data_IF_328027624270
#
_entry.id   IF_328027624270
#
_cell.length_a   1.000
_cell.length_b   1.000
_cell.length_c   1.000
_cell.angle_alpha   90.00
_cell.angle_beta   90.00
_cell.angle_gamma   90.00
#
_symmetry.space_group_name_H-M   'P 1'
#
loop_
_entity.id
_entity.type
_entity.pdbx_description
1 polymer ?
#
# COMPACT_ATOMS: atom_id res chain seq x y z
N UNK A 1 7.28 53.41 48.17
CA UNK A 1 6.67 53.83 49.97
C UNK A 1 5.28 53.28 49.84
N UNK A 2 4.91 52.29 51.27
CA UNK A 2 3.68 51.07 50.81
C UNK A 2 2.49 51.21 51.26
N UNK A 3 1.73 50.02 51.31
CA UNK A 3 0.33 50.37 51.77
C UNK A 3 -0.76 49.91 51.02
N UNK A 4 -1.62 48.94 51.28
CA UNK A 4 -1.65 48.06 51.99
C UNK A 4 -3.25 46.68 51.39
N UNK A 5 -3.39 45.50 51.70
CA UNK A 5 -4.35 44.72 51.96
C UNK A 5 -5.47 45.62 53.23
N UNK A 6 -6.61 44.96 53.62
CA UNK A 6 -7.06 43.45 53.70
C UNK A 6 -8.25 43.72 53.71
N UNK A 7 -8.87 42.26 53.85
CA UNK A 7 -9.96 41.17 54.43
C UNK A 7 -10.54 40.38 53.49
N UNK A 8 -10.42 39.31 53.96
CA UNK A 8 -11.56 37.62 54.13
C UNK A 8 -13.02 37.81 54.38
N UNK A 9 -13.86 37.00 53.74
CA UNK A 9 -14.45 36.42 54.31
C UNK A 9 -14.67 34.99 53.69
N UNK A 10 -14.07 34.07 54.43
CA UNK A 10 -14.43 32.29 54.36
C UNK A 10 -16.05 32.59 55.12
N UNK A 11 -16.97 31.72 54.51
CA UNK A 11 -18.59 30.91 55.17
C UNK A 11 -17.76 29.44 54.80
N UNK A 12 -17.60 28.57 55.53
CA UNK A 12 -17.63 26.98 55.89
C UNK A 12 -19.15 26.70 56.15
N UNK A 13 -19.65 25.86 55.86
CA UNK A 13 -20.82 24.82 56.02
C UNK A 13 -21.03 23.50 55.28
N UNK A 14 -21.11 22.74 55.81
CA UNK A 14 -20.81 21.25 56.01
C UNK A 14 -21.47 20.09 55.31
N UNK A 15 -21.46 19.47 54.62
CA UNK A 15 -22.23 18.11 54.52
C UNK A 15 -23.18 17.58 53.99
N UNK A 16 -23.37 17.07 52.52
CA UNK A 16 -24.17 15.76 52.37
C UNK A 16 -23.87 14.82 51.09
N UNK A 17 -23.35 13.65 51.80
CA UNK A 17 -23.39 12.52 50.59
C UNK A 17 -23.81 12.07 49.81
N UNK A 18 -22.95 11.64 48.54
CA UNK A 18 -23.75 10.32 48.15
C UNK A 18 -24.25 10.27 46.40
N UNK A 19 -23.07 9.40 45.95
CA UNK A 19 -22.91 8.63 44.83
C UNK A 19 -23.56 9.68 43.52
N UNK A 20 -22.37 9.43 42.68
CA UNK A 20 -22.43 8.47 41.39
C UNK A 20 -20.73 8.41 40.95
N UNK A 21 -19.95 7.82 41.66
CA UNK A 21 -18.82 7.32 40.32
C UNK A 21 -19.43 6.88 39.10
N UNK A 22 -19.09 7.29 38.03
CA UNK A 22 -19.05 6.95 36.81
C UNK A 22 -18.22 6.88 36.56
N UNK A 23 -17.38 5.55 36.73
CA UNK A 23 -15.97 5.24 36.00
C UNK A 23 -15.98 5.45 34.27
N UNK A 24 -15.63 6.65 33.80
CA UNK A 24 -14.98 6.81 32.68
C UNK A 24 -13.87 5.54 32.46
N UNK A 25 -14.36 4.04 32.26
CA UNK A 25 -13.39 3.20 31.57
C UNK A 25 -13.74 2.85 30.53
N UNK A 26 -13.59 3.32 29.57
CA UNK A 26 -14.25 2.97 28.32
C UNK A 26 -12.69 3.37 27.20
N UNK A 27 -11.78 1.80 26.89
CA UNK A 27 -11.39 2.23 26.15
C UNK A 27 -10.63 2.85 25.29
N UNK A 28 -9.16 3.27 25.45
CA UNK A 28 -8.32 4.09 24.66
C UNK A 28 -7.46 3.59 23.23
N UNK A 29 -7.88 2.02 23.56
CA UNK A 29 -7.34 1.03 22.61
C UNK A 29 -8.53 1.00 21.01
N UNK A 30 -9.90 1.16 21.04
CA UNK A 30 -10.09 0.89 20.47
C UNK A 30 -10.43 2.48 19.26
N UNK A 31 -10.49 3.41 20.10
CA UNK A 31 -10.19 5.08 19.44
C UNK A 31 -8.76 5.06 18.19
N UNK A 32 -7.86 4.69 19.04
CA UNK A 32 -6.60 4.81 18.12
C UNK A 32 -6.23 3.34 17.18
N UNK A 33 -7.47 2.21 17.45
CA UNK A 33 -7.41 1.84 16.19
C UNK A 33 -8.01 1.77 15.09
N UNK A 34 -9.42 2.42 15.25
CA UNK A 34 -10.46 3.25 14.54
C UNK A 34 -8.84 4.16 13.34
N UNK A 35 -8.45 5.04 14.50
CA UNK A 35 -7.73 6.09 13.83
C UNK A 35 -6.63 5.46 13.07
N UNK A 36 -5.48 4.68 12.88
CA UNK A 36 -4.89 3.85 12.42
C UNK A 36 -5.20 3.57 11.04
N UNK A 37 -6.77 2.34 10.96
CA UNK A 37 -6.98 2.21 9.78
C UNK A 37 -7.34 3.12 9.22
N UNK A 38 -7.63 4.46 9.43
CA UNK A 38 -8.22 5.66 8.59
C UNK A 38 -7.34 5.92 8.12
N UNK A 39 -5.66 6.12 9.09
CA UNK A 39 -4.99 6.94 8.53
C UNK A 39 -4.14 6.26 7.46
N UNK A 40 -3.97 4.51 7.38
CA UNK A 40 -3.71 3.38 6.76
C UNK A 40 -4.21 3.55 5.02
N UNK A 41 -5.27 3.78 5.08
CA UNK A 41 -6.44 3.79 3.87
C UNK A 41 -6.07 5.24 3.41
N UNK A 42 -6.15 6.19 3.89
CA UNK A 42 -6.09 7.74 3.53
C UNK A 42 -5.11 8.04 3.05
N UNK A 43 -3.87 7.26 3.87
CA UNK A 43 -2.40 7.64 2.81
C UNK A 43 -1.98 6.50 1.51
N UNK A 44 -2.91 5.12 1.57
CA UNK A 44 -3.03 4.77 0.16
C UNK A 44 -3.66 5.71 -0.71
N UNK A 45 -4.60 5.96 -0.43
CA UNK A 45 -5.65 6.50 -1.32
C UNK A 45 -4.71 7.99 -1.96
N UNK A 46 -4.16 8.43 -0.97
CA UNK A 46 -3.32 9.76 -1.29
C UNK A 46 -2.34 9.60 -2.20
N UNK A 47 -1.97 8.17 -2.07
CA UNK A 47 -0.42 7.59 -3.28
C UNK A 47 -1.29 7.04 -4.32
N UNK A 48 -2.39 6.89 -4.56
CA UNK A 48 -3.15 6.50 -5.94
C UNK A 48 -3.35 8.03 -6.31
N UNK A 49 -3.81 9.22 -5.66
CA UNK A 49 -4.16 10.03 -6.31
C UNK A 49 -2.96 10.88 -7.31
N UNK A 50 -1.63 11.05 -6.42
CA UNK A 50 -0.59 11.74 -6.57
C UNK A 50 -0.07 10.56 -8.08
N UNK A 51 -0.15 9.48 -8.10
CA UNK A 51 0.15 8.77 -9.37
C UNK A 51 -0.71 9.35 -10.22
N UNK A 52 -2.06 8.94 -10.30
CA UNK A 52 -2.85 9.66 -11.28
C UNK A 52 -2.59 11.27 -11.84
N UNK A 53 -2.75 11.80 -10.90
CA UNK A 53 -2.45 13.37 -11.52
C UNK A 53 -0.94 13.15 -12.28
N UNK A 54 -0.18 12.98 -11.38
CA UNK A 54 1.23 12.49 -12.38
C UNK A 54 1.52 12.42 -14.17
N UNK A 55 0.65 10.58 -13.98
CA UNK A 55 0.25 10.14 -14.95
C UNK A 55 -0.76 10.66 -16.07
N UNK A 56 -1.41 11.69 -15.81
CA UNK A 56 -2.61 12.61 -16.25
C UNK A 56 -1.74 13.47 -17.24
N UNK A 57 -0.57 14.47 -16.54
CA UNK A 57 -0.18 15.84 -16.74
C UNK A 57 0.73 15.05 -17.69
N UNK A 58 1.47 14.04 -17.20
CA UNK A 58 2.43 13.97 -18.16
C UNK A 58 2.41 13.19 -19.64
N UNK A 59 1.29 12.49 -19.53
CA UNK A 59 0.48 11.80 -21.04
C UNK A 59 -0.15 13.47 -22.03
N UNK A 60 -0.66 13.69 -20.80
CA UNK A 60 -1.54 14.93 -21.59
C UNK A 60 -0.31 16.36 -22.54
N UNK A 61 1.17 15.90 -21.63
CA UNK A 61 2.26 16.76 -22.15
C UNK A 61 2.53 16.29 -23.46
N UNK A 62 2.29 14.91 -23.75
CA UNK A 62 2.89 14.36 -24.90
C UNK A 62 2.07 14.57 -25.83
N UNK A 63 1.11 14.98 -26.10
CA UNK A 63 0.75 15.58 -27.29
C UNK A 63 0.56 16.96 -27.39
N UNK A 64 0.89 18.05 -26.87
CA UNK A 64 1.16 19.32 -27.33
C UNK A 64 1.96 19.55 -28.16
N UNK A 65 1.48 19.93 -29.49
CA UNK A 65 2.36 20.54 -30.78
C UNK A 65 3.85 20.84 -29.86
N UNK A 66 4.89 20.39 -30.54
CA UNK A 66 6.20 21.17 -30.90
C UNK A 66 6.78 20.25 -29.65
N UNK A 67 6.25 19.18 -28.88
CA UNK A 67 6.67 18.05 -27.67
C UNK A 67 7.27 16.95 -28.07
N UNK A 68 7.91 17.10 -29.30
CA UNK A 68 8.02 15.08 -29.33
C UNK A 68 9.38 14.44 -28.37
N UNK A 69 9.83 15.41 -27.58
CA UNK A 69 10.88 14.36 -26.75
C UNK A 69 10.26 14.15 -25.47
N UNK A 70 8.99 14.30 -25.14
CA UNK A 70 8.20 13.85 -24.07
C UNK A 70 7.39 12.24 -24.03
N UNK A 71 7.20 12.38 -25.93
CA UNK A 71 6.83 10.74 -25.82
C UNK A 71 7.98 9.98 -25.92
N UNK A 72 9.19 9.94 -26.27
CA UNK A 72 9.98 9.52 -26.26
C UNK A 72 10.64 9.21 -24.67
N UNK A 73 10.28 10.03 -23.88
CA UNK A 73 10.83 10.08 -22.18
C UNK A 73 9.01 9.28 -21.90
N UNK A 74 8.16 9.38 -21.97
CA UNK A 74 7.06 8.48 -21.74
C UNK A 74 7.19 7.12 -22.45
N UNK A 75 7.58 6.58 -22.97
CA UNK A 75 7.62 5.47 -23.60
C UNK A 75 8.94 4.66 -23.16
N UNK A 76 10.07 5.55 -22.53
CA UNK A 76 11.13 5.18 -21.43
C UNK A 76 10.95 4.44 -20.30
N UNK A 77 9.70 5.90 -20.21
CA UNK A 77 9.24 5.58 -18.31
C UNK A 77 8.55 4.09 -18.58
N UNK A 78 7.41 4.06 -19.88
CA UNK A 78 6.46 2.51 -19.43
C UNK A 78 7.15 1.51 -19.49
N UNK A 79 8.40 1.43 -20.24
CA UNK A 79 9.32 0.28 -20.48
C UNK A 79 9.85 0.00 -18.65
N UNK A 80 10.39 1.26 -18.15
CA UNK A 80 10.92 0.83 -16.98
C UNK A 80 9.97 0.29 -15.90
N UNK A 81 8.86 1.44 -16.17
CA UNK A 81 7.52 0.40 -15.09
C UNK A 81 7.42 -1.10 -15.61
N UNK A 82 7.58 -1.25 -16.69
CA UNK A 82 7.06 -2.83 -17.49
C UNK A 82 8.81 -3.60 -16.70
N UNK A 83 9.85 -3.20 -17.03
CA UNK A 83 10.72 -3.88 -16.69
C UNK A 83 10.71 -3.76 -14.94
N UNK A 84 9.89 -3.21 -14.40
CA UNK A 84 9.99 -3.46 -12.78
C UNK A 84 8.90 -4.01 -11.89
N UNK A 85 7.56 -3.61 -12.46
CA UNK A 85 6.11 -4.37 -12.24
C UNK A 85 6.27 -5.42 -11.72
N UNK A 86 7.14 -6.76 -12.11
CA UNK A 86 7.54 -7.91 -11.14
C UNK A 86 8.50 -7.82 -9.89
N UNK A 87 8.97 -6.58 -9.74
CA UNK A 87 10.07 -6.81 -8.61
C UNK A 87 9.47 -6.47 -7.34
N UNK A 88 10.02 -6.97 -6.21
CA UNK A 88 9.14 -7.02 -4.52
C UNK A 88 9.70 -5.31 -4.63
N UNK A 89 10.85 -5.00 -4.88
CA UNK A 89 11.09 -3.86 -4.04
C UNK A 89 10.94 -2.55 -4.96
N UNK A 90 9.45 -2.90 -5.90
CA UNK A 90 9.16 -1.49 -6.69
C UNK A 90 7.87 -1.85 -6.75
N UNK A 91 6.48 -1.92 -5.47
CA UNK A 91 5.32 -2.34 -6.16
C UNK A 91 4.75 -0.81 -6.31
N UNK A 92 4.99 0.12 -6.44
CA UNK A 92 4.57 1.25 -6.94
C UNK A 92 4.44 1.44 -8.43
N UNK A 93 4.99 0.47 -9.22
CA UNK A 93 5.26 0.13 -10.89
C UNK A 93 3.86 -0.69 -11.10
N UNK A 94 3.26 -1.41 -10.22
CA UNK A 94 1.82 -1.89 -10.73
C UNK A 94 1.15 -0.76 -10.60
N UNK A 95 0.96 -0.24 -9.28
CA UNK A 95 -0.20 0.60 -8.39
C UNK A 95 0.25 1.59 -10.05
N UNK A 96 1.16 2.51 -11.06
CA UNK A 96 1.36 3.04 -11.94
C UNK A 96 0.87 3.08 -13.29
N UNK A 97 1.29 1.39 -13.37
CA UNK A 97 0.45 0.59 -14.80
C UNK A 97 -0.63 0.39 -14.29
N UNK A 98 -1.80 0.39 -13.58
CA UNK A 98 -2.66 -0.16 -13.29
C UNK A 98 -3.56 1.50 -13.41
N UNK A 99 -3.15 2.17 -13.14
CA UNK A 99 -3.62 3.68 -13.29
C UNK A 99 -3.52 4.02 -14.69
N UNK A 100 -2.28 3.59 -15.22
CA UNK A 100 -1.59 3.90 -16.61
C UNK A 100 -3.13 3.21 -17.94
N UNK A 101 -3.21 2.00 -17.19
CA UNK A 101 -4.59 1.55 -18.34
C UNK A 101 -5.31 2.18 -18.60
N UNK A 102 -6.17 2.31 -17.05
CA UNK A 102 -7.41 3.12 -16.91
C UNK A 102 -7.22 4.42 -17.33
N UNK A 103 -6.18 5.34 -17.50
CA UNK A 103 -6.20 6.24 -18.41
C UNK A 103 -5.96 6.39 -19.91
N UNK A 104 -5.42 5.26 -19.89
CA UNK A 104 -5.08 4.74 -21.28
C UNK A 104 -6.67 4.48 -22.00
N UNK A 105 -7.27 3.47 -21.68
CA UNK A 105 -8.42 3.09 -21.90
C UNK A 105 -9.71 4.29 -21.75
N UNK A 106 -9.36 5.35 -21.27
CA UNK A 106 -10.46 6.58 -21.01
C UNK A 106 -10.20 7.79 -22.29
N UNK A 107 -8.39 7.59 -22.52
CA UNK A 107 -8.29 8.71 -23.62
C UNK A 107 -9.08 8.36 -25.27
N UNK A 108 -8.16 6.94 -25.11
CA UNK A 108 -8.70 5.91 -27.08
C UNK A 108 -10.22 6.11 -26.47
N UNK A 109 -10.69 5.93 -25.77
CA UNK A 109 -12.37 5.48 -25.56
C UNK A 109 -13.33 6.56 -26.33
N UNK A 110 -12.38 7.77 -25.85
CA UNK A 110 -13.20 9.40 -25.47
C UNK A 110 -12.81 9.68 -27.21
N UNK A 111 -13.98 10.19 -27.29
CA UNK A 111 -14.56 10.89 -29.40
C UNK A 111 -13.65 12.49 -29.12
N UNK A 112 -14.01 13.42 -28.01
CA UNK A 112 -13.54 14.53 -27.65
C UNK A 112 -12.09 14.62 -27.56
N UNK A 113 -11.30 13.12 -27.68
CA UNK A 113 -10.07 12.92 -27.79
C UNK A 113 -9.21 13.39 -28.96
N UNK A 114 -7.92 13.97 -29.34
CA UNK A 114 -7.46 14.30 -30.65
C UNK A 114 -6.91 12.57 -30.73
N UNK A 115 -6.95 12.39 -32.56
CA UNK A 115 -6.82 11.16 -32.96
C UNK A 115 -5.59 10.75 -33.03
N UNK A 116 -4.61 11.66 -32.97
CA UNK A 116 -3.45 11.22 -32.35
C UNK A 116 -2.83 10.62 -31.30
N UNK A 117 -3.36 11.37 -30.73
CA UNK A 117 -3.58 10.43 -28.84
C UNK A 117 -4.26 9.11 -28.46
N UNK A 118 -5.22 9.49 -29.05
CA UNK A 118 -6.02 7.89 -29.33
C UNK A 118 -5.39 6.84 -29.83
N UNK A 119 -4.40 7.23 -31.08
CA UNK A 119 -3.93 6.15 -31.51
C UNK A 119 -2.16 5.82 -30.72
N UNK A 120 -1.55 6.51 -30.37
CA UNK A 120 -0.73 6.63 -29.12
C UNK A 120 -0.69 5.99 -28.05
N UNK A 121 -2.38 6.33 -27.36
CA UNK A 121 -2.72 5.26 -26.44
C UNK A 121 -2.89 4.53 -26.56
N UNK A 122 -3.41 3.91 -27.67
CA UNK A 122 -3.57 2.32 -27.89
C UNK A 122 -2.60 1.21 -28.57
N UNK A 123 -1.34 2.03 -28.79
CA UNK A 123 -0.12 2.02 -29.02
C UNK A 123 0.61 0.95 -27.66
N UNK A 124 0.53 2.20 -26.96
CA UNK A 124 0.88 1.99 -25.32
C UNK A 124 0.27 0.92 -24.49
N UNK A 125 -0.82 0.45 -24.57
CA UNK A 125 -2.31 -0.38 -24.48
C UNK A 125 -1.36 -1.75 -24.86
N UNK A 126 -0.89 -1.77 -26.06
CA UNK A 126 -1.03 -2.80 -26.59
C UNK A 126 0.53 -3.46 -26.32
N UNK A 127 1.59 -2.50 -26.23
CA UNK A 127 2.90 -2.76 -25.62
C UNK A 127 2.80 -3.50 -24.17
N UNK A 128 1.66 -2.44 -23.36
CA UNK A 128 1.85 -3.22 -22.02
C UNK A 128 1.22 -4.29 -21.83
N UNK A 129 -0.11 -4.32 -22.81
CA UNK A 129 -0.53 -5.58 -22.62
C UNK A 129 0.24 -7.35 -23.25
N UNK A 130 1.08 -6.48 -24.34
CA UNK A 130 1.72 -7.89 -24.48
C UNK A 130 2.71 -8.08 -23.72
N UNK A 131 3.42 -7.36 -22.76
CA UNK A 131 4.60 -7.55 -22.18
C UNK A 131 4.08 -8.22 -21.14
N UNK A 132 2.90 -7.94 -20.05
CA UNK A 132 2.18 -8.78 -18.50
C UNK A 132 1.82 -9.95 -19.53
N UNK A 133 1.37 -9.95 -20.85
CA UNK A 133 0.84 -11.66 -21.53
C UNK A 133 2.27 -12.52 -21.59
N UNK A 134 3.23 -11.62 -21.53
CA UNK A 134 4.75 -12.44 -21.49
C UNK A 134 4.71 -12.96 -20.32
N UNK A 135 4.72 -11.58 -19.33
CA UNK A 135 5.46 -12.13 -18.04
C UNK A 135 4.64 -13.29 -17.27
N UNK A 136 3.00 -13.54 -17.84
CA UNK A 136 2.61 -14.29 -16.99
C UNK A 136 2.92 -15.28 -17.37
N UNK A 137 3.29 -15.47 -18.53
CA UNK A 137 3.37 -17.27 -19.27
C UNK A 137 4.74 -17.64 -18.36
N UNK A 138 5.56 -16.75 -18.59
CA UNK A 138 6.69 -17.15 -18.26
C UNK A 138 6.75 -17.40 -16.66
N UNK A 139 6.06 -16.85 -15.43
CA UNK A 139 5.56 -16.80 -14.22
C UNK A 139 5.07 -18.24 -14.38
N UNK A 140 3.98 -18.81 -15.09
CA UNK A 140 3.91 -20.48 -14.63
C UNK A 140 4.79 -21.36 -15.32
N UNK A 141 6.23 -21.35 -15.57
CA UNK A 141 6.88 -21.79 -15.76
C UNK A 141 7.79 -22.50 -14.90
N UNK A 142 7.81 -20.96 -13.84
CA UNK A 142 8.77 -21.09 -12.82
C UNK A 142 7.69 -21.53 -11.20
N UNK A 143 7.11 -22.45 -11.43
CA UNK A 143 6.12 -23.18 -10.14
C UNK A 143 6.90 -23.83 -9.48
N UNK A 144 8.16 -24.27 -9.86
CA UNK A 144 8.43 -25.26 -9.25
C UNK A 144 9.53 -24.27 -8.26
N UNK A 145 10.15 -23.10 -8.24
CA UNK A 145 10.88 -21.90 -7.50
C UNK A 145 9.67 -21.70 -6.43
N UNK A 146 8.56 -21.49 -6.58
CA UNK A 146 7.85 -21.22 -5.68
C UNK A 146 7.26 -22.05 -5.15
N UNK A 147 7.23 -23.39 -5.08
CA UNK A 147 7.02 -24.70 -4.38
C UNK A 147 8.78 -25.00 -3.13
N UNK A 148 9.67 -24.22 -3.84
CA UNK A 148 10.95 -24.48 -2.82
C UNK A 148 10.77 -23.64 -1.93
N UNK A 149 10.20 -21.90 -2.32
CA UNK A 149 10.25 -20.69 -1.41
C UNK A 149 9.17 -21.41 -0.52
N UNK A 150 7.80 -21.92 -0.27
CA UNK A 150 6.96 -22.08 0.30
C UNK A 150 7.34 -23.65 1.49
N UNK A 151 8.33 -24.49 0.93
CA UNK A 151 8.75 -25.53 1.70
C UNK A 151 9.98 -24.75 2.55
N UNK A 152 10.56 -23.89 1.83
CA UNK A 152 11.67 -23.40 3.25
C UNK A 152 10.56 -22.60 4.18
N UNK A 153 9.64 -21.84 4.19
CA UNK A 153 9.32 -20.95 4.82
C UNK A 153 8.39 -21.85 5.78
N UNK A 154 8.09 -22.82 5.55
CA UNK A 154 7.11 -23.91 6.13
C UNK A 154 8.19 -24.71 7.23
N UNK A 155 9.36 -25.39 6.74
CA UNK A 155 10.46 -25.49 7.67
C UNK A 155 11.31 -24.77 8.72
N UNK A 156 11.11 -23.32 8.44
CA UNK A 156 11.22 -22.51 9.24
C UNK A 156 10.14 -22.21 10.44
N UNK A 157 9.10 -22.78 10.13
CA UNK A 157 8.17 -22.05 11.09
C UNK A 157 8.13 -23.16 12.00
N UNK A 158 8.13 -24.57 10.96
CA UNK A 158 8.07 -25.59 12.60
C UNK A 158 9.25 -25.99 13.27
N UNK A 159 10.70 -24.82 12.67
CA UNK A 159 11.96 -25.08 13.70
C UNK A 159 11.67 -23.91 15.04
N UNK A 160 10.83 -22.54 14.51
CA UNK A 160 10.40 -21.80 15.01
C UNK A 160 9.58 -22.17 16.39
N UNK A 161 8.35 -23.09 15.81
CA UNK A 161 7.35 -23.67 16.79
C UNK A 161 7.77 -24.30 18.11
N UNK A 162 9.10 -25.29 17.58
CA UNK A 162 9.64 -26.22 18.03
C UNK A 162 10.27 -25.72 19.56
N UNK A 163 10.97 -24.29 18.70
CA UNK A 163 11.52 -23.98 19.70
C UNK A 163 11.24 -22.77 20.58
N UNK A 164 9.44 -22.70 20.73
CA UNK A 164 8.56 -21.78 21.04
C UNK A 164 8.07 -22.61 22.42
N UNK A 165 8.74 -24.27 22.24
CA UNK A 165 7.44 -24.84 23.44
C UNK A 165 6.20 -25.18 23.35
N UNK A 166 5.60 -24.67 21.68
CA UNK A 166 3.75 -24.25 21.99
C UNK A 166 3.27 -25.23 21.82
N UNK A 167 2.44 -26.45 22.79
CA UNK A 167 1.63 -27.21 22.42
C UNK A 167 0.51 -27.40 21.41
N UNK A 168 0.79 -28.15 20.06
CA UNK A 168 -0.11 -28.17 19.49
C UNK A 168 -1.22 -28.55 19.96
N UNK A 169 -2.62 -27.47 20.01
CA UNK A 169 -4.20 -27.76 20.24
C UNK A 169 -4.81 -26.75 19.69
N UNK A 170 -4.98 -26.00 18.29
CA UNK A 170 -5.78 -25.23 17.82
C UNK A 170 -5.90 -25.58 16.03
N UNK A 171 -6.89 -26.35 15.56
CA UNK A 171 -6.42 -26.25 14.03
C UNK A 171 -6.44 -25.31 13.60
N UNK A 172 -5.44 -25.17 13.67
CA UNK A 172 -4.45 -24.13 12.46
C UNK A 172 -5.65 -24.16 10.83
N UNK A 173 -6.15 -23.05 10.74
CA UNK A 173 -6.16 -23.01 9.34
C UNK A 173 -5.07 -23.14 8.66
N UNK A 174 -5.02 -23.85 7.55
CA UNK A 174 -4.10 -23.81 6.89
C UNK A 174 -3.26 -22.07 6.02
N UNK A 175 -2.89 -21.33 6.48
CA UNK A 175 -2.97 -20.05 5.81
C UNK A 175 -2.70 -20.19 4.42
N UNK A 176 -3.73 -19.35 3.82
CA UNK A 176 -3.66 -19.40 2.09
C UNK A 176 -2.13 -19.23 1.68
N UNK A 177 -1.81 -19.95 0.51
CA UNK A 177 -0.93 -20.13 0.07
C UNK A 177 -0.53 -18.72 -0.16
N UNK A 178 -1.31 -17.69 -0.54
CA UNK A 178 -0.92 -16.17 -0.62
C UNK A 178 -0.58 -15.98 0.12
N UNK A 179 -0.78 -15.79 1.85
CA UNK A 179 -0.74 -15.61 2.87
C UNK A 179 1.03 -15.82 3.09
N UNK A 180 1.61 -17.25 2.86
CA UNK A 180 2.75 -17.67 3.01
C UNK A 180 3.57 -16.61 1.99
N UNK A 181 3.34 -17.11 0.76
CA UNK A 181 4.12 -16.01 -0.47
C UNK A 181 4.12 -14.20 0.49
N UNK A 182 3.32 -13.85 0.87
CA UNK A 182 3.44 -12.48 1.50
C UNK A 182 4.30 -12.54 2.39
N UNK A 183 4.25 -13.17 3.54
CA UNK A 183 4.98 -13.31 4.73
C UNK A 183 6.43 -13.12 3.95
N UNK A 184 7.04 -14.45 3.35
CA UNK A 184 7.82 -14.71 2.83
C UNK A 184 8.85 -13.34 1.69
N UNK A 185 7.86 -12.80 1.42
CA UNK A 185 8.24 -11.43 0.62
C UNK A 185 8.79 -10.69 1.58
N UNK A 186 7.53 -10.45 2.30
CA UNK A 186 7.52 -9.40 3.74
C UNK A 186 8.91 -9.18 4.25
N UNK A 187 9.26 -10.52 4.62
CA UNK A 187 10.56 -11.03 5.31
C UNK A 187 11.79 -10.39 4.36
N UNK A 188 11.85 -10.55 3.44
CA UNK A 188 12.55 -10.61 2.53
C UNK A 188 12.96 -9.26 2.15
N UNK A 189 11.99 -8.14 2.00
CA UNK A 189 11.77 -7.01 2.16
C UNK A 189 12.45 -6.37 3.58
N UNK A 190 12.20 -6.86 4.57
CA UNK A 190 12.68 -6.40 5.67
C UNK A 190 13.91 -6.68 6.02
N UNK A 191 14.35 -7.88 5.58
CA UNK A 191 16.20 -8.49 5.82
C UNK A 191 17.11 -7.21 4.69
N UNK A 192 16.28 -7.07 3.90
CA UNK A 192 17.29 -6.03 2.65
C UNK A 192 17.10 -4.34 2.99
N UNK A 193 16.08 -4.24 3.89
CA UNK A 193 16.07 -2.51 4.97
C UNK A 193 16.68 -2.23 5.39
N UNK A 194 17.29 -3.70 6.13
CA UNK A 194 18.12 -3.33 6.72
C UNK A 194 20.10 -2.49 5.87
N UNK A 195 20.03 -2.77 4.74
CA UNK A 195 21.27 -1.91 3.75
C UNK A 195 20.14 -0.38 3.07
N UNK A 196 19.54 -1.48 2.74
CA UNK A 196 18.44 0.22 1.86
C UNK A 196 17.53 0.71 2.30
N UNK A 197 17.34 1.72 3.01
CA UNK A 197 15.91 2.74 3.25
C UNK A 197 14.99 1.96 2.25
N UNK A 198 14.97 2.29 1.23
CA UNK A 198 13.93 2.78 0.19
C UNK A 198 13.19 1.58 0.52
N UNK A 199 13.59 0.15 0.80
CA UNK A 199 12.90 -1.16 1.01
C UNK A 199 12.02 -0.90 2.08
N UNK A 200 12.25 -0.29 2.96
CA UNK A 200 11.66 -0.09 3.94
C UNK A 200 9.43 0.90 3.61
N UNK A 201 10.08 1.66 2.51
CA UNK A 201 8.83 2.05 2.03
C UNK A 201 8.12 0.63 1.17
N UNK A 202 9.16 0.23 0.49
CA UNK A 202 8.19 -0.71 -0.47
C UNK A 202 7.24 -1.97 0.63
N UNK A 203 8.09 -2.38 1.65
CA UNK A 203 7.20 -2.81 2.49
C UNK A 203 6.46 -1.93 3.50
N UNK A 204 6.40 -1.01 3.49
CA UNK A 204 5.10 -0.22 4.22
C UNK A 204 3.86 0.11 2.64
N UNK A 205 4.06 -0.03 1.57
CA UNK A 205 3.37 -0.26 0.84
C UNK A 205 2.47 -1.57 0.35
N UNK A 206 3.05 -2.47 -0.06
CA UNK A 206 2.18 -3.81 0.78
C UNK A 206 1.45 -3.43 1.32
N UNK A 207 1.82 -3.49 2.72
CA UNK A 207 1.08 -3.67 3.56
C UNK A 207 -0.24 -2.55 3.56
N UNK A 208 0.21 -1.41 3.22
CA UNK A 208 -0.75 -0.39 3.26
C UNK A 208 -2.02 -0.61 1.96
N UNK A 209 -1.55 -1.33 0.92
CA UNK A 209 -2.44 -2.22 -0.29
C UNK A 209 -3.04 -2.86 0.05
N UNK A 210 -2.72 -4.14 0.79
CA UNK A 210 -3.34 -5.41 1.24
C UNK A 210 -4.23 -5.16 2.34
N UNK A 211 -4.06 -4.74 3.33
CA UNK A 211 -4.97 -3.76 3.89
C UNK A 211 -6.39 -2.81 3.57
N UNK A 212 -5.53 -1.99 2.30
CA UNK A 212 -6.94 -1.87 1.69
C UNK A 212 -7.77 -2.51 0.99
N UNK A 213 -7.24 -3.49 -0.03
CA UNK A 213 -8.05 -4.48 -1.08
C UNK A 213 -8.56 -5.60 0.54
N UNK A 214 -8.29 -5.75 1.58
CA UNK A 214 -9.01 -6.61 2.79
C UNK A 214 -10.12 -5.82 3.19
N UNK A 215 -10.29 -4.43 3.32
CA UNK A 215 -11.25 -3.49 3.83
C UNK A 215 -12.02 -3.39 2.65
N UNK A 216 -11.87 -3.38 1.28
CA UNK A 216 -12.54 -3.13 0.39
C UNK A 216 -13.48 -4.47 -0.03
N UNK A 217 -12.95 -5.40 0.23
CA UNK A 217 -13.23 -6.99 -0.35
C UNK A 217 -14.02 -7.43 0.97
N UNK A 218 -14.70 -6.74 1.95
CA UNK A 218 -15.35 -7.16 3.35
C UNK A 218 -16.64 -6.68 3.57
#
# INVERSE_FOLDING_TARGET
>A
LPEADPEEKQVEGEDDKNRKNKSVNTEPNTVLKSDNDVLIVTSYETAMRTGYNFLSVFLKKCTTKGEEDYRHLFENFVQDLLTTVNKPEWPASELLLSLLGRILVQQFSSKSTDMSLRVASLEYLGIVAARLRKDAITSQLNQDVINDIVQKVSENDEEEAAAAGSKKNEPKLTPDLTEKLQQAMLEYLAYNAQSESALFCSRQFYIAQWFRDTTVEA
#
